data_IF_884496005951
#
_entry.id   IF_884496005951
#
_cell.length_a   1.000
_cell.length_b   1.000
_cell.length_c   1.000
_cell.angle_alpha   90.00
_cell.angle_beta   90.00
_cell.angle_gamma   90.00
#
_symmetry.space_group_name_H-M   'P 1'
#
loop_
_entity.id
_entity.type
_entity.pdbx_description
1 polymer ?
#
# COMPACT_ATOMS: atom_id res chain seq x y z
N UNK A 1 4.90 1.80 4.73
CA UNK A 1 5.33 3.07 3.54
C UNK A 1 5.07 2.79 2.21
N UNK A 2 4.79 3.57 1.38
CA UNK A 2 4.70 2.84 -0.09
C UNK A 2 5.35 2.08 -0.71
N UNK A 3 6.80 2.22 -0.39
CA UNK A 3 7.83 1.11 -0.80
C UNK A 3 7.95 -0.11 -0.35
N UNK A 4 7.05 0.31 0.89
CA UNK A 4 7.20 -1.42 1.53
C UNK A 4 5.62 -2.50 0.64
N UNK A 5 5.14 -1.54 0.31
CA UNK A 5 3.89 -2.27 -0.42
C UNK A 5 4.82 -2.61 -2.06
N UNK A 6 5.71 -1.91 -2.56
CA UNK A 6 5.71 -1.77 -3.66
C UNK A 6 6.94 -3.20 -4.20
N UNK A 7 7.82 -3.29 -2.50
CA UNK A 7 8.66 -4.01 -2.33
C UNK A 7 8.52 -5.76 -2.24
N UNK A 8 7.19 -5.58 -1.35
CA UNK A 8 6.59 -6.62 -1.21
C UNK A 8 5.81 -7.35 -3.14
N UNK A 9 5.38 -6.63 -3.56
CA UNK A 9 4.76 -6.47 -5.04
C UNK A 9 5.83 -7.23 -6.15
N UNK A 10 7.17 -6.73 -5.90
CA UNK A 10 8.05 -7.05 -6.60
C UNK A 10 8.62 -8.59 -6.35
N UNK A 11 8.65 -9.14 -4.88
CA UNK A 11 9.29 -10.22 -4.22
C UNK A 11 8.15 -11.49 -4.57
N UNK A 12 6.60 -10.88 -4.80
CA UNK A 12 5.45 -11.58 -5.07
C UNK A 12 5.81 -11.87 -6.74
N UNK A 13 6.03 -11.28 -7.72
CA UNK A 13 6.21 -11.55 -8.90
C UNK A 13 7.61 -11.65 -9.42
N UNK A 14 8.65 -12.04 -8.42
CA UNK A 14 10.06 -12.70 -8.73
C UNK A 14 10.42 -11.44 -9.38
N UNK A 15 10.33 -10.20 -8.91
CA UNK A 15 11.22 -9.35 -9.62
C UNK A 15 12.12 -8.75 -8.62
N UNK A 16 13.20 -7.79 -9.20
CA UNK A 16 14.29 -6.75 -8.72
C UNK A 16 12.90 -5.85 -7.82
N UNK A 17 13.31 -5.48 -6.67
CA UNK A 17 12.38 -4.24 -5.97
C UNK A 17 13.25 -3.35 -7.05
N UNK A 18 11.98 -1.91 -7.27
CA UNK A 18 12.55 -0.48 -7.98
C UNK A 18 13.60 0.15 -7.05
N UNK A 19 14.63 1.04 -7.34
CA UNK A 19 15.08 1.95 -6.90
C UNK A 19 14.89 2.98 -6.17
N UNK A 20 15.10 2.82 -4.60
CA UNK A 20 14.56 3.88 -3.65
C UNK A 20 15.20 5.09 -4.18
N UNK A 21 14.11 6.37 -4.13
CA UNK A 21 14.53 7.74 -4.58
C UNK A 21 13.99 8.40 -2.96
N UNK A 22 15.05 9.31 -2.68
CA UNK A 22 15.06 10.28 -1.48
C UNK A 22 13.81 11.13 -1.75
N UNK A 23 12.37 11.20 -1.21
CA UNK A 23 11.69 12.41 -1.25
C UNK A 23 11.70 13.66 -1.93
N UNK A 24 12.94 14.17 -1.88
CA UNK A 24 13.32 15.56 -2.26
C UNK A 24 13.92 15.64 -3.61
N UNK A 25 14.68 14.42 -3.88
CA UNK A 25 15.07 13.74 -5.10
C UNK A 25 13.83 13.52 -6.10
N UNK A 26 12.58 13.11 -5.85
CA UNK A 26 11.57 12.54 -6.70
C UNK A 26 10.90 13.79 -7.36
N UNK A 27 10.76 13.54 -8.60
CA UNK A 27 10.19 14.34 -9.60
C UNK A 27 8.57 14.07 -9.69
N UNK A 28 8.32 15.04 -8.58
CA UNK A 28 6.66 14.46 -8.15
C UNK A 28 6.00 15.67 -8.75
N UNK A 29 4.57 15.28 -9.38
CA UNK A 29 3.79 16.54 -9.37
C UNK A 29 3.36 17.00 -8.70
N UNK A 30 2.62 18.21 -8.70
CA UNK A 30 1.75 18.83 -7.31
C UNK A 30 0.91 18.28 -6.85
N UNK A 31 0.22 17.19 -7.40
CA UNK A 31 -1.11 16.44 -7.10
C UNK A 31 0.17 15.32 -6.10
N UNK A 32 0.99 14.49 -7.18
CA UNK A 32 1.79 13.28 -6.26
C UNK A 32 2.70 13.92 -4.69
N UNK A 33 3.03 15.11 -5.03
CA UNK A 33 3.63 15.89 -3.46
C UNK A 33 2.69 15.92 -2.31
N UNK A 34 1.54 16.29 -2.90
CA UNK A 34 0.09 16.40 -1.88
C UNK A 34 -0.05 15.40 -1.06
N UNK A 35 0.25 14.22 -1.46
CA UNK A 35 0.24 12.66 -1.16
C UNK A 35 0.91 12.94 0.02
N UNK A 36 2.49 13.07 0.07
CA UNK A 36 3.29 12.94 1.31
C UNK A 36 3.28 14.21 2.20
N UNK A 37 2.46 15.10 1.79
CA UNK A 37 2.20 16.43 2.87
C UNK A 37 1.54 16.12 3.89
N UNK A 38 0.70 14.90 4.08
CA UNK A 38 -0.14 14.51 5.55
C UNK A 38 1.02 12.62 5.36
N UNK A 39 0.89 12.89 7.17
CA UNK A 39 0.80 11.13 7.34
C UNK A 39 0.34 10.96 8.67
N UNK A 40 -0.61 10.36 8.56
CA UNK A 40 -2.09 9.36 9.70
C UNK A 40 -2.05 8.15 10.04
N UNK A 41 -2.22 7.52 10.78
CA UNK A 41 -2.99 6.47 10.85
C UNK A 41 -4.28 6.43 11.21
N UNK A 42 -5.00 5.78 10.31
CA UNK A 42 -6.76 5.64 10.49
C UNK A 42 -7.33 4.68 11.49
N UNK A 43 -7.88 4.27 11.98
CA UNK A 43 -8.18 3.81 12.94
C UNK A 43 -9.72 3.24 12.37
N UNK A 44 -10.33 1.80 12.49
CA UNK A 44 -11.44 1.43 11.65
C UNK A 44 -12.12 0.36 12.47
N UNK A 45 -11.92 0.93 13.56
CA UNK A 45 -12.79 0.41 14.93
C UNK A 45 -14.37 0.42 14.34
N UNK A 46 -14.49 2.08 14.72
CA UNK A 46 -16.03 2.39 14.22
C UNK A 46 -17.07 1.15 12.74
N UNK A 47 -16.23 0.49 12.12
CA UNK A 47 -17.08 0.02 10.94
C UNK A 47 -16.86 -0.95 11.41
N UNK A 48 -15.99 -1.68 11.96
CA UNK A 48 -16.12 -3.28 12.73
C UNK A 48 -17.01 -3.48 13.77
N UNK A 49 -16.95 -2.02 14.59
CA UNK A 49 -18.25 -2.40 15.97
C UNK A 49 -19.69 -2.35 15.03
N UNK A 50 -20.26 -1.02 14.35
CA UNK A 50 -21.07 -0.57 14.12
C UNK A 50 -22.08 -1.69 12.83
N UNK A 51 -21.12 -2.22 12.22
CA UNK A 51 -21.56 -2.67 11.02
C UNK A 51 -21.37 -4.23 11.17
N UNK A 52 -20.50 -4.60 11.77
CA UNK A 52 -19.50 -6.25 11.80
C UNK A 52 -18.77 -6.28 10.89
N UNK A 53 -18.26 -5.13 10.11
CA UNK A 53 -17.86 -5.73 8.85
C UNK A 53 -15.91 -6.51 9.19
N UNK A 54 -15.95 -7.53 8.80
CA UNK A 54 -15.06 -7.91 8.77
C UNK A 54 -13.90 -8.11 7.27
N UNK A 55 -12.64 -7.13 7.39
CA UNK A 55 -12.30 -7.07 6.04
C UNK A 55 -12.01 -8.44 5.97
N UNK A 56 -11.82 -8.90 4.68
CA UNK A 56 -11.19 -10.20 3.76
C UNK A 56 -10.03 -9.77 3.90
N UNK A 57 -9.39 -8.68 3.69
CA UNK A 57 -7.86 -8.51 3.05
C UNK A 57 -7.59 -7.27 4.79
N UNK A 58 -7.13 -8.00 5.49
CA UNK A 58 -6.62 -7.53 6.71
C UNK A 58 -5.74 -6.02 6.71
N UNK A 59 -4.12 -6.76 5.81
CA UNK A 59 -3.25 -6.56 5.56
C UNK A 59 -3.30 -6.30 4.07
N UNK A 60 -1.83 -5.46 3.26
CA UNK A 60 -1.74 -5.13 1.85
C UNK A 60 -0.72 -6.41 1.73
N UNK A 61 -0.58 -7.05 2.16
CA UNK A 61 0.26 -8.33 1.78
C UNK A 61 -1.06 -9.59 1.38
N UNK A 62 -2.03 -9.65 2.61
CA UNK A 62 -2.99 -10.54 2.14
C UNK A 62 -3.59 -10.06 0.35
N UNK A 63 -3.74 -8.61 0.52
CA UNK A 63 -4.80 -8.26 -0.64
C UNK A 63 -3.53 -8.48 -1.86
N UNK A 64 -2.34 -8.72 -1.66
CA UNK A 64 -1.32 -8.27 -3.03
C UNK A 64 -1.54 -9.93 -3.77
N UNK A 65 -1.11 -10.97 -2.24
CA UNK A 65 -1.32 -12.21 -2.80
C UNK A 65 -2.84 -12.90 -3.42
N UNK A 66 -3.95 -12.36 -3.31
CA UNK A 66 -5.01 -12.61 -3.17
C UNK A 66 -5.32 -11.70 -5.03
N UNK A 67 -4.68 -10.49 -5.17
CA UNK A 67 -4.55 -9.56 -6.64
C UNK A 67 -4.07 -11.07 -7.64
N UNK A 68 -2.83 -11.39 -6.73
CA UNK A 68 -2.19 -12.22 -7.94
C UNK A 68 -2.79 -13.46 -8.17
N UNK A 69 -2.96 -13.92 -7.13
CA UNK A 69 -3.97 -15.24 -7.50
C UNK A 69 -5.05 -15.14 -8.51
N UNK A 70 -5.71 -14.07 -8.47
CA UNK A 70 -7.20 -13.74 -9.21
C UNK A 70 -6.57 -13.01 -10.90
N UNK A 71 -5.36 -13.03 -10.80
CA UNK A 71 -5.05 -12.38 -12.32
C UNK A 71 -3.66 -13.68 -12.92
N UNK A 72 -3.68 -14.73 -12.47
CA UNK A 72 -3.03 -15.72 -12.83
C UNK A 72 -3.47 -16.72 -13.05
#
# INVERSE_FOLDING_TARGET
PPQDVIAFAADLLGMPPPPEVAFDDADLSPMARSFYSESKRVRNDRIKAELGWTPLYPDYRSGLRAVLEAEG
#
